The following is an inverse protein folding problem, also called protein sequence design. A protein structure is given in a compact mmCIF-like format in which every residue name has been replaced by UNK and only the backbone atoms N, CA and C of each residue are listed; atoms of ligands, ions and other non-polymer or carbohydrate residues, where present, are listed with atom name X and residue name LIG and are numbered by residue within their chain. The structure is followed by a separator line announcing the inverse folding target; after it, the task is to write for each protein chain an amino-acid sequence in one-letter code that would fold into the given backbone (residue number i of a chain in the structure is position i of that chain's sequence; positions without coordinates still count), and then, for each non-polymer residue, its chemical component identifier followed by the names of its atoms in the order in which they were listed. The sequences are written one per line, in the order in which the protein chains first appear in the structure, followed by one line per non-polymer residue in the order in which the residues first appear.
data_IF_958516191055
#
_entry.id   IF_958516191055
#
_cell.length_a   1.000
_cell.length_b   1.000
_cell.length_c   1.000
_cell.angle_alpha   90.00
_cell.angle_beta   90.00
_cell.angle_gamma   90.00
#
_symmetry.space_group_name_H-M   'P 1'
#
loop_
_entity.id
_entity.type
_entity.pdbx_description
1 polymer ?
#
# COMPACT_ATOMS: atom_id res chain seq x y z
N UNK A 1 1.20 -19.75 -4.32
CA UNK A 1 2.21 -18.97 -4.24
C UNK A 1 1.87 -17.27 -3.06
N UNK A 2 2.72 -17.63 -2.08
CA UNK A 2 2.41 -16.07 -1.45
C UNK A 2 2.72 -15.45 -1.92
N UNK A 3 1.81 -14.00 -2.01
CA UNK A 3 2.67 -12.69 -2.67
C UNK A 3 3.28 -12.33 -1.34
N UNK A 4 4.41 -11.70 -1.41
CA UNK A 4 4.80 -10.87 -0.19
C UNK A 4 4.63 -8.97 -0.20
N UNK A 5 4.00 -9.14 -1.64
CA UNK A 5 4.08 -7.53 -1.96
C UNK A 5 2.77 -7.43 -2.57
N UNK A 6 2.46 -6.07 -2.62
CA UNK A 6 1.34 -5.98 -2.63
C UNK A 6 1.66 -4.85 -4.26
N UNK A 7 1.30 -4.60 -5.35
CA UNK A 7 1.22 -3.69 -6.17
C UNK A 7 0.39 -2.25 -5.55
N UNK A 8 0.01 -1.21 -6.22
CA UNK A 8 -0.59 -0.18 -5.59
C UNK A 8 -2.10 -0.42 -6.01
N UNK A 9 -2.05 -1.12 -7.11
CA UNK A 9 -3.35 -1.21 -7.51
C UNK A 9 -4.30 -2.35 -6.60
N UNK A 10 -3.90 -3.47 -6.73
CA UNK A 10 -4.18 -4.39 -5.23
C UNK A 10 -4.25 -4.05 -4.49
N UNK A 11 -3.21 -2.49 -3.84
CA UNK A 11 -3.64 -2.42 -2.68
C UNK A 11 -5.13 -1.50 -2.36
N UNK A 12 -5.65 -0.88 -3.60
CA UNK A 12 -6.61 -0.04 -3.98
C UNK A 12 -7.81 -0.83 -3.48
N UNK A 13 -7.90 -1.71 -4.53
CA UNK A 13 -8.39 -2.83 -4.66
C UNK A 13 -9.04 -3.29 -3.52
N UNK A 14 -8.32 -3.74 -2.25
CA UNK A 14 -8.35 -4.38 -1.27
C UNK A 14 -8.86 -3.59 -0.25
N UNK A 15 -8.37 -2.12 -0.28
CA UNK A 15 -9.01 -0.99 0.89
C UNK A 15 -10.07 -0.31 -0.31
N UNK A 16 -10.61 -0.76 -0.79
CA UNK A 16 -11.87 -0.24 -1.85
C UNK A 16 -11.50 1.39 -1.76
N UNK A 17 -10.52 1.91 -2.30
CA UNK A 17 -10.35 3.47 -2.29
C UNK A 17 -9.48 3.31 -3.62
N UNK A 18 -9.80 4.74 -4.66
CA UNK A 18 -8.99 5.28 -5.41
C UNK A 18 -7.87 4.48 -5.33
N UNK A 19 -7.17 4.31 -6.53
CA UNK A 19 -5.65 3.70 -6.54
C UNK A 19 -4.70 5.56 -6.43
N UNK A 20 -5.26 6.78 -6.93
CA UNK A 20 -4.59 7.60 -6.26
C UNK A 20 -4.64 7.82 -4.96
N UNK A 21 -5.54 7.52 -4.40
CA UNK A 21 -5.94 7.59 -2.80
C UNK A 21 -4.19 7.09 -2.66
N UNK A 22 -3.84 5.76 -2.72
CA UNK A 22 -2.80 5.45 -2.46
C UNK A 22 -1.54 5.75 -2.81
N UNK A 23 -1.54 6.29 -4.22
CA UNK A 23 -0.81 7.12 -4.22
C UNK A 23 -0.15 8.73 -3.66
N UNK A 24 -1.34 8.82 -3.10
CA UNK A 24 -0.96 9.87 -2.10
C UNK A 24 -0.28 9.63 -0.97
N UNK A 25 -1.02 8.90 -0.40
CA UNK A 25 -0.48 7.79 0.85
C UNK A 25 1.33 7.66 0.81
N UNK A 26 1.22 7.37 -0.59
CA UNK A 26 2.71 7.08 -0.65
C UNK A 26 3.72 8.24 -1.08
N UNK A 27 3.44 8.94 -2.00
CA UNK A 27 3.91 10.64 -2.00
C UNK A 27 4.13 11.30 -0.95
N UNK A 28 3.27 11.05 0.43
CA UNK A 28 3.18 11.53 1.57
C UNK A 28 4.13 11.38 2.53
N UNK A 29 4.63 9.92 2.51
CA UNK A 29 5.63 9.27 3.12
C UNK A 29 4.33 8.36 4.11
N UNK A 30 3.18 8.37 4.06
CA UNK A 30 2.30 7.77 5.41
C UNK A 30 2.19 6.41 4.87
N UNK A 31 2.65 5.85 3.82
CA UNK A 31 2.54 4.66 3.35
C UNK A 31 3.98 4.29 2.60
N UNK A 32 5.01 3.74 2.84
CA UNK A 32 6.16 3.23 2.61
C UNK A 32 5.75 2.00 1.01
N UNK A 33 6.62 2.60 0.21
CA UNK A 33 6.43 2.06 -0.93
C UNK A 33 8.00 1.35 -1.57
N UNK A 34 7.87 0.63 -2.24
CA UNK A 34 9.43 0.26 -3.17
C UNK A 34 8.83 0.43 -4.34
N UNK A 35 9.73 1.65 -5.30
CA UNK A 35 9.58 1.41 -6.55
C UNK A 35 10.19 0.53 -7.61
N UNK A 36 9.97 -0.65 -8.14
CA UNK A 36 10.24 -1.65 -8.76
C UNK A 36 9.88 -1.68 -10.35
N UNK A 37 10.64 -1.58 -11.13
CA UNK A 37 10.37 -0.84 -12.20
C UNK A 37 9.51 0.00 -12.51
N UNK A 38 8.12 0.21 -12.93
CA UNK A 38 7.35 1.01 -13.11
C UNK A 38 6.10 0.95 -11.75
N UNK A 39 6.07 0.14 -11.18
CA UNK A 39 5.37 -0.09 -10.15
C UNK A 39 5.82 0.35 -8.81
N UNK A 40 5.07 0.74 -7.85
CA UNK A 40 4.64 0.76 -6.91
C UNK A 40 4.51 -0.58 -6.33
N UNK A 41 5.55 -1.34 -5.58
CA UNK A 41 5.45 -2.33 -4.07
C UNK A 41 4.95 -2.29 -2.71
N UNK A 42 4.18 -2.91 -2.17
CA UNK A 42 4.10 -2.79 -0.47
C UNK A 42 4.27 -3.84 0.11
N UNK A 43 5.20 -3.98 0.79
CA UNK A 43 5.52 -5.21 1.08
C UNK A 43 4.25 -5.70 2.04
N UNK A 44 3.96 -6.85 2.70
CA UNK A 44 2.63 -7.49 3.38
C UNK A 44 3.08 -6.68 5.12
N UNK A 45 4.63 -6.70 5.24
CA UNK A 45 4.72 -6.30 6.84
C UNK A 45 4.57 -4.39 6.82
N UNK A 46 4.62 -3.98 5.92
CA UNK A 46 4.29 -2.43 6.07
C UNK A 46 3.34 -2.27 5.64
N UNK A 47 2.20 -2.79 5.24
CA UNK A 47 0.58 -3.27 4.68
C UNK A 47 0.06 -3.51 6.02
N UNK A 48 0.49 -4.32 7.04
CA UNK A 48 -0.01 -4.64 8.18
C UNK A 48 0.44 -3.12 9.33
N UNK A 49 1.63 -2.76 9.27
CA UNK A 49 1.74 -1.47 9.93
C UNK A 49 0.75 -0.82 9.89
N UNK A 50 0.95 -0.07 8.13
CA UNK A 50 -0.35 0.81 7.90
C UNK A 50 -1.87 0.51 8.13
N UNK A 51 -2.05 -0.32 8.29
CA UNK A 51 -3.65 -0.59 8.68
C UNK A 51 -3.55 -0.47 10.20
N UNK A 52 -2.40 -0.88 10.87
CA UNK A 52 -2.93 -0.62 12.22
C UNK A 52 -2.67 0.53 12.59
N UNK A 53 -1.78 1.66 12.29
CA UNK A 53 -1.82 2.83 12.33
C UNK A 53 -2.92 3.83 12.39
N UNK A 54 -3.98 3.17 10.99
CA UNK A 54 -5.44 3.88 10.70
C UNK A 54 -6.32 3.46 11.61
N UNK A 55 -6.09 2.65 12.16
CA UNK A 55 -7.56 1.50 12.87
C UNK A 55 -7.32 2.49 13.96
N UNK A 56 -9.40 2.83 14.14
CA UNK A 56 -9.86 3.54 14.69
C UNK A 56 -10.47 2.60 15.42
N UNK A 57 -10.75 2.78 16.84
CA UNK A 57 -11.19 1.87 18.02
C UNK A 57 -12.15 2.78 18.55
#
# INVERSE_FOLDING_TARGET
MEKDFFTARELAEKLRVNIMTIYRYIKSGRLKAYKIGKEFRIDKLTYNTFIGKNKIN
#
